data_IF_633718179431
#
_entry.id   IF_633718179431
#
_cell.length_a   1.000
_cell.length_b   1.000
_cell.length_c   1.000
_cell.angle_alpha   90.00
_cell.angle_beta   90.00
_cell.angle_gamma   90.00
#
_symmetry.space_group_name_H-M   'P 1'
#
loop_
_entity.id
_entity.type
_entity.pdbx_description
1 polymer ?
#
# COMPACT_ATOMS: atom_id res chain seq x y z
N UNK A 1 -10.96 -8.51 -3.01
CA UNK A 1 -9.56 -8.28 -2.65
C UNK A 1 -9.33 -7.95 -1.87
N UNK A 2 -7.88 -8.24 -1.43
CA UNK A 2 -7.60 -8.36 0.75
C UNK A 2 -6.29 -6.88 0.43
N UNK A 3 -6.67 -6.23 -1.01
CA UNK A 3 -5.64 -5.43 -0.81
C UNK A 3 -5.83 -4.13 0.54
N UNK A 4 -7.06 -3.79 0.84
CA UNK A 4 -7.10 -3.26 1.93
C UNK A 4 -6.29 -3.53 3.35
N UNK A 5 -6.58 -4.80 3.45
CA UNK A 5 -6.09 -5.89 5.21
C UNK A 5 -4.81 -5.69 4.55
N UNK A 6 -4.11 -6.18 3.91
CA UNK A 6 -2.91 -6.30 3.95
C UNK A 6 -1.70 -5.21 3.74
N UNK A 7 -2.77 -4.01 2.94
CA UNK A 7 -1.72 -2.97 2.92
C UNK A 7 -1.77 -2.32 4.40
N UNK A 8 -2.78 -2.65 5.29
CA UNK A 8 -2.30 -1.81 6.50
C UNK A 8 -1.65 -2.48 7.00
N UNK A 9 -1.89 -3.65 6.90
CA UNK A 9 -0.63 -4.52 7.96
C UNK A 9 0.72 -4.48 7.77
N UNK A 10 0.93 -3.95 5.93
CA UNK A 10 2.18 -4.04 5.59
C UNK A 10 2.99 -2.52 6.14
N UNK A 11 1.60 -1.45 6.23
CA UNK A 11 2.43 -0.47 6.47
C UNK A 11 2.46 -0.45 7.83
N UNK A 12 1.94 -1.24 8.70
CA UNK A 12 2.23 -1.01 9.69
C UNK A 12 3.43 -1.77 10.51
N UNK A 13 3.96 -2.72 9.54
CA UNK A 13 5.04 -3.16 9.92
C UNK A 13 6.39 -3.23 9.26
N UNK A 14 6.44 -2.40 7.82
CA UNK A 14 7.12 -1.32 7.61
C UNK A 14 7.76 0.04 8.51
N UNK A 15 6.78 0.62 9.76
CA UNK A 15 7.63 1.34 10.70
C UNK A 15 7.64 3.06 10.06
N UNK A 16 7.10 2.60 8.41
CA UNK A 16 6.90 4.19 7.65
C UNK A 16 5.72 5.23 8.59
N UNK A 17 6.23 5.91 8.59
CA UNK A 17 4.32 6.89 8.91
C UNK A 17 3.74 7.67 7.50
N UNK A 18 2.54 7.51 7.29
CA UNK A 18 1.86 7.88 6.22
C UNK A 18 2.66 8.32 5.34
N UNK A 19 2.88 9.74 5.83
CA UNK A 19 3.72 10.75 5.31
C UNK A 19 4.88 10.55 4.67
N UNK A 20 5.70 9.74 5.64
CA UNK A 20 7.55 8.96 4.53
C UNK A 20 6.51 8.10 3.19
N UNK A 21 6.26 7.31 3.62
CA UNK A 21 5.48 6.20 2.52
C UNK A 21 4.69 7.42 1.39
N UNK A 22 4.03 8.69 1.59
CA UNK A 22 3.85 9.48 0.34
C UNK A 22 4.64 9.86 0.13
N UNK A 23 5.35 10.12 0.98
CA UNK A 23 6.95 10.49 0.07
C UNK A 23 7.79 10.10 -0.72
N UNK A 24 7.72 8.59 -1.09
CA UNK A 24 8.75 7.81 -1.15
C UNK A 24 7.88 7.30 -2.89
N UNK A 25 6.50 7.66 -2.34
CA UNK A 25 5.30 7.01 -3.77
C UNK A 25 5.03 8.45 -4.85
N UNK A 26 5.95 9.54 -3.99
CA UNK A 26 5.70 11.03 -4.24
C UNK A 26 4.09 11.44 -5.10
N UNK A 27 3.23 11.05 -3.88
CA UNK A 27 1.82 11.55 -4.20
C UNK A 27 1.75 12.35 -2.57
N UNK A 28 0.17 12.47 -2.88
CA UNK A 28 -0.42 13.14 -1.67
C UNK A 28 -0.95 12.56 -0.75
N UNK A 29 -0.91 12.39 0.57
CA UNK A 29 -0.71 11.80 1.90
C UNK A 29 -2.51 11.40 1.94
N UNK A 30 -3.42 11.85 1.51
CA UNK A 30 -4.24 11.96 1.61
C UNK A 30 -5.12 10.36 0.25
N UNK A 31 -4.48 9.84 -0.50
CA UNK A 31 -4.42 8.73 -1.15
C UNK A 31 -3.88 7.30 -0.22
N UNK A 32 -3.29 7.61 0.59
CA UNK A 32 -3.02 6.56 1.43
C UNK A 32 -4.17 6.52 2.66
N UNK A 33 -4.58 7.31 3.04
CA UNK A 33 -5.62 7.64 4.20
C UNK A 33 -7.23 6.96 3.16
N UNK A 34 -7.12 7.14 1.81
CA UNK A 34 -7.79 6.31 1.37
C UNK A 34 -7.76 5.17 1.19
N UNK A 35 -7.14 4.60 0.76
CA UNK A 35 -6.45 2.81 0.58
C UNK A 35 -7.32 2.41 1.98
N UNK A 36 -6.21 3.19 2.94
CA UNK A 36 -6.45 2.56 4.71
C UNK A 36 -8.11 2.36 5.27
N UNK A 37 -8.84 3.34 4.82
CA UNK A 37 -10.03 3.32 4.28
C UNK A 37 -11.23 2.23 3.30
N UNK A 38 -10.60 1.58 2.17
CA UNK A 38 -11.10 0.80 1.49
C UNK A 38 -11.87 1.91 0.33
N UNK A 39 -11.60 3.20 0.52
CA UNK A 39 -12.39 3.74 0.05
C UNK A 39 -12.09 3.93 -2.04
N UNK A 40 -10.85 3.60 -1.91
CA UNK A 40 -9.82 3.66 -3.03
C UNK A 40 -9.03 2.40 -3.19
N UNK A 41 -8.41 2.62 -4.52
CA UNK A 41 -6.74 1.67 -4.85
C UNK A 41 -5.71 2.34 -5.45
N UNK A 42 -4.66 2.07 -5.01
CA UNK A 42 -3.79 2.87 -5.84
C UNK A 42 -3.39 2.65 -7.50
N UNK A 43 -3.14 3.43 -8.24
CA UNK A 43 -2.95 2.92 -9.75
C UNK A 43 -1.82 2.04 -9.78
N UNK A 44 -1.69 1.58 -11.05
CA UNK A 44 -0.81 -0.05 -11.42
C UNK A 44 0.58 0.41 -10.68
N UNK A 45 1.06 1.47 -11.27
CA UNK A 45 2.30 2.18 -11.21
C UNK A 45 2.48 2.44 -9.95
N UNK A 46 1.62 3.05 -8.82
CA UNK A 46 1.76 3.04 -7.82
C UNK A 46 1.76 1.53 -7.10
N UNK A 47 1.27 0.80 -7.14
CA UNK A 47 0.74 -0.67 -6.79
C UNK A 47 2.17 -1.08 -6.41
N UNK A 48 2.95 -1.38 -8.17
CA UNK A 48 4.12 -1.62 -8.23
C UNK A 48 4.87 -1.04 -7.10
N UNK A 49 5.16 -0.47 -6.80
CA UNK A 49 6.28 0.83 -6.13
C UNK A 49 5.78 0.29 -4.34
N UNK A 50 4.73 0.12 -4.13
CA UNK A 50 4.67 -0.47 -3.22
C UNK A 50 4.77 -1.44 -2.81
N UNK A 51 4.61 -2.48 -3.81
CA UNK A 51 5.58 -3.39 -3.89
C UNK A 51 6.89 -3.94 -3.49
N UNK A 52 7.86 -3.04 -4.09
CA UNK A 52 8.92 -2.66 -3.80
C UNK A 52 9.04 -2.33 -2.52
N UNK A 53 8.68 -1.64 -2.27
CA UNK A 53 8.71 -0.79 -0.49
C UNK A 53 8.28 -1.64 0.45
N UNK A 54 7.70 -2.19 0.23
CA UNK A 54 7.34 -3.49 1.10
C UNK A 54 7.86 -4.73 1.12
N UNK A 55 8.86 -4.98 -0.11
CA UNK A 55 9.30 -6.09 -0.32
C UNK A 55 8.42 -7.46 -0.07
N UNK A 56 7.22 -6.80 -1.08
CA UNK A 56 6.02 -8.16 -0.93
C UNK A 56 5.94 -8.86 -2.64
N UNK A 57 5.17 -9.38 -2.97
CA UNK A 57 4.40 -9.84 -4.17
C UNK A 57 3.18 -8.88 -4.55
N UNK A 58 2.91 -8.84 -5.75
CA UNK A 58 1.74 -8.36 -5.63
C UNK A 58 0.61 -9.32 -5.69
N UNK A 59 0.80 -10.54 -5.69
CA UNK A 59 0.07 -11.66 -5.47
C UNK A 59 -0.35 -11.83 -4.27
N UNK A 60 0.18 -11.77 -3.06
CA UNK A 60 0.38 -10.86 -1.79
C UNK A 60 -0.82 -10.09 -1.80
N UNK A 61 -0.49 -9.37 -2.20
CA UNK A 61 -0.93 -7.86 -1.64
C UNK A 61 -2.17 -7.69 -2.39
N UNK A 62 -2.50 -7.91 -3.04
CA UNK A 62 -3.95 -8.71 -3.73
C UNK A 62 -4.64 -9.63 -3.23
N UNK A 63 -4.26 -10.67 -2.64
CA UNK A 63 -4.85 -11.86 -1.76
C UNK A 63 -4.84 -12.70 -2.72
N UNK A 64 -4.00 -12.77 -3.98
CA UNK A 64 -4.24 -14.16 -4.48
C UNK A 64 -3.84 -15.02 -3.97
N UNK A 65 -2.82 -14.82 -3.50
CA UNK A 65 -2.36 -15.78 -2.53
C UNK A 65 -1.85 -16.04 -1.13
N UNK A 66 -2.20 -16.66 0.02
CA UNK A 66 -1.90 -16.46 1.06
C UNK A 66 -0.69 -15.71 1.66
#
# INVERSE_FOLDING_TARGET
MKFQERFVLELKNSLLSQKELAEKLNIDVSNITKWKQGKNIPSLEVFYELCKIFEVSADYLLGLTD
#
